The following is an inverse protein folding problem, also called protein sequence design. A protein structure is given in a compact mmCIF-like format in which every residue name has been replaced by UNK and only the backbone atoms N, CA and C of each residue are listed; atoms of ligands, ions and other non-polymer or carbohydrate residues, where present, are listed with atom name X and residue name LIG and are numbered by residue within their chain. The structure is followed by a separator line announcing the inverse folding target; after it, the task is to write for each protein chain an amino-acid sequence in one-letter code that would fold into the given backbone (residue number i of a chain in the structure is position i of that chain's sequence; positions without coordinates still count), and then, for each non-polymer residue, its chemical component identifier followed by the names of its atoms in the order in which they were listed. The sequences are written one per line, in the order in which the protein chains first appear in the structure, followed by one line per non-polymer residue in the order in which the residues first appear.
data_IF_444531056524
#
_entry.id   IF_444531056524
#
_cell.length_a   1.000
_cell.length_b   1.000
_cell.length_c   1.000
_cell.angle_alpha   90.00
_cell.angle_beta   90.00
_cell.angle_gamma   90.00
#
_symmetry.space_group_name_H-M   'P 1'
#
loop_
_entity.id
_entity.type
_entity.pdbx_description
1 polymer ?
#
# COMPACT_ATOMS: atom_id res chain seq x y z
N UNK A 1 8.99 10.18 22.76
CA UNK A 1 8.57 10.27 21.37
C UNK A 1 7.03 9.84 21.29
N UNK A 2 6.57 10.85 20.47
CA UNK A 2 4.84 10.85 20.59
C UNK A 2 4.37 10.41 19.91
N UNK A 3 3.33 9.53 19.94
CA UNK A 3 2.66 8.64 18.94
C UNK A 3 1.63 9.09 18.42
N UNK A 4 2.05 10.46 17.43
CA UNK A 4 0.41 10.68 16.49
C UNK A 4 -0.37 9.78 16.23
N UNK A 5 -1.54 9.75 16.43
CA UNK A 5 -2.52 8.90 15.61
C UNK A 5 -3.35 9.83 14.91
N UNK A 6 -2.94 8.87 13.32
CA UNK A 6 -3.64 9.80 12.24
C UNK A 6 -4.27 8.63 11.81
N UNK A 7 -5.81 9.04 11.94
CA UNK A 7 -6.73 8.77 11.72
C UNK A 7 -7.27 8.41 10.20
N UNK A 8 -6.75 7.75 9.58
CA UNK A 8 -7.10 7.92 8.20
C UNK A 8 -8.80 7.52 7.97
N UNK A 9 -10.12 8.03 7.61
CA UNK A 9 -10.83 7.39 6.90
C UNK A 9 -10.63 6.19 6.31
N UNK A 10 -11.41 5.38 7.65
CA UNK A 10 -11.46 3.78 6.73
C UNK A 10 -12.09 3.42 5.34
N UNK A 11 -10.97 3.46 4.69
CA UNK A 11 -11.59 2.81 3.08
C UNK A 11 -12.50 1.49 2.57
N UNK A 12 -13.59 1.69 2.40
CA UNK A 12 -14.18 0.90 2.70
C UNK A 12 -14.29 -0.35 1.48
N UNK A 13 -14.84 -1.70 1.87
CA UNK A 13 -14.41 -3.00 1.14
C UNK A 13 -14.89 -2.54 -0.34
N UNK A 14 -15.94 -2.00 -0.67
CA UNK A 14 -16.70 -1.73 -2.14
C UNK A 14 -15.69 -1.06 -3.15
N UNK A 15 -14.98 0.31 -2.81
CA UNK A 15 -13.80 0.48 -2.92
C UNK A 15 -12.84 0.39 -3.30
N UNK A 16 -12.20 -0.93 -2.33
CA UNK A 16 -11.06 -1.93 -2.80
C UNK A 16 -11.53 -3.10 -3.78
N UNK A 17 -12.50 -3.18 -3.59
CA UNK A 17 -13.43 -4.58 -4.56
C UNK A 17 -13.07 -3.74 -6.45
N UNK A 18 -13.37 -2.57 -6.06
CA UNK A 18 -13.26 -1.88 -7.59
C UNK A 18 -12.15 -1.23 -8.35
N UNK A 19 -11.41 -1.04 -7.24
CA UNK A 19 -9.87 -0.60 -7.62
C UNK A 19 -8.95 -2.06 -7.91
N UNK A 20 -9.13 -3.07 -7.33
CA UNK A 20 -8.54 -4.57 -7.53
C UNK A 20 -8.82 -4.83 -9.15
N UNK A 21 -10.06 -4.31 -10.11
CA UNK A 21 -10.37 -3.95 -11.39
C UNK A 21 -9.27 -2.93 -12.05
N UNK A 22 -8.18 -1.77 -11.67
CA UNK A 22 -8.24 -0.71 -12.08
C UNK A 22 -6.37 -1.17 -12.06
N UNK A 23 -6.01 -0.79 -13.36
CA UNK A 23 -4.28 -0.95 -13.60
C UNK A 23 -3.87 0.34 -12.55
N UNK A 24 -2.52 -0.14 -11.67
CA UNK A 24 -2.23 0.96 -10.97
C UNK A 24 -1.25 2.11 -11.70
N UNK A 25 -1.17 1.85 -12.92
CA UNK A 25 -0.89 2.84 -13.69
C UNK A 25 -1.96 3.97 -14.10
N UNK A 26 -3.12 3.06 -14.53
CA UNK A 26 -4.05 4.40 -14.14
C UNK A 26 -4.63 5.29 -12.82
N UNK A 27 -4.42 4.34 -11.64
CA UNK A 27 -4.34 5.00 -10.23
C UNK A 27 -3.74 6.28 -10.02
N UNK A 28 -2.53 5.75 -10.63
CA UNK A 28 -0.94 7.15 -10.57
C UNK A 28 -1.16 8.43 -11.32
N UNK A 29 -1.72 8.28 -12.73
CA UNK A 29 -2.07 8.95 -13.42
C UNK A 29 -2.97 10.05 -13.13
N UNK A 30 -4.40 9.51 -12.65
CA UNK A 30 -5.08 9.90 -12.04
C UNK A 30 -4.76 11.17 -10.64
N UNK A 31 -3.74 10.65 -9.95
CA UNK A 31 -2.99 11.31 -8.95
C UNK A 31 -1.74 12.51 -9.92
N UNK A 32 -2.15 13.27 -10.77
CA UNK A 32 -1.29 13.18 -11.33
C UNK A 32 0.51 12.63 -10.75
N UNK A 33 0.42 11.46 -10.73
CA UNK A 33 1.82 11.07 -10.60
C UNK A 33 2.41 11.42 -9.02
N UNK A 34 1.33 11.90 -8.26
CA UNK A 34 2.26 11.81 -6.99
C UNK A 34 1.80 10.84 -6.34
N UNK A 35 2.79 10.90 -5.17
CA UNK A 35 1.88 9.13 -4.63
C UNK A 35 2.53 8.10 -4.62
N UNK A 36 3.44 8.12 -6.29
CA UNK A 36 3.57 6.58 -6.63
C UNK A 36 4.84 6.50 -6.18
N UNK A 37 4.89 4.85 -5.85
CA UNK A 37 6.34 4.24 -5.35
C UNK A 37 7.09 4.11 -6.66
N UNK A 38 8.62 4.60 -6.86
CA UNK A 38 9.24 3.83 -7.56
C UNK A 38 10.34 2.52 -7.18
N UNK A 39 10.70 1.48 -8.14
CA UNK A 39 12.01 0.62 -7.06
C UNK A 39 11.52 -0.48 -6.83
N UNK A 40 9.73 -0.68 -6.81
CA UNK A 40 9.27 -1.86 -6.37
C UNK A 40 8.79 -2.71 -7.52
N UNK A 41 9.07 -4.28 -7.46
CA UNK A 41 8.90 -5.41 -8.68
C UNK A 41 7.83 -6.06 -7.93
N UNK A 42 7.07 -6.81 -8.80
CA UNK A 42 6.19 -7.86 -8.47
C UNK A 42 7.33 -9.27 -8.96
N UNK A 43 7.24 -10.54 -7.67
CA UNK A 43 8.25 -11.49 -7.86
C UNK A 43 7.72 -12.59 -8.72
N UNK A 44 6.26 -12.67 -8.91
CA UNK A 44 5.94 -13.37 -10.02
C UNK A 44 4.99 -12.66 -11.11
N UNK A 45 4.98 -13.06 -12.32
CA UNK A 45 4.09 -13.04 -13.40
C UNK A 45 2.55 -12.71 -13.07
N UNK A 46 2.09 -11.27 -13.31
CA UNK A 46 0.37 -11.13 -12.90
C UNK A 46 0.43 -10.75 -11.27
N UNK A 47 1.12 -10.55 -10.83
CA UNK A 47 0.83 -10.06 -9.29
C UNK A 47 0.70 -8.96 -9.24
N UNK A 48 -0.50 -8.82 -8.47
CA UNK A 48 -1.48 -7.41 -8.24
C UNK A 48 -1.79 -7.70 -6.97
N UNK A 49 -1.92 -6.50 -6.24
CA UNK A 49 -2.92 -6.49 -4.80
C UNK A 49 -3.55 -5.25 -4.87
N UNK A 50 -4.46 -5.24 -4.08
CA UNK A 50 -5.42 -4.01 -3.45
C UNK A 50 -5.70 -4.38 -2.01
N UNK A 51 -5.68 -3.16 -1.34
CA UNK A 51 -6.36 -3.54 0.08
C UNK A 51 -5.36 -2.17 0.92
N UNK A 52 -5.91 -1.97 2.09
CA UNK A 52 -5.79 -0.82 3.09
C UNK A 52 -3.86 -1.38 3.49
N UNK A 53 -3.46 -0.34 3.37
CA UNK A 53 -1.87 -0.25 3.82
C UNK A 53 -1.98 -0.68 5.41
N UNK A 54 -1.07 -1.82 5.66
CA UNK A 54 -0.63 -2.17 7.13
C UNK A 54 0.64 -1.59 7.75
N UNK A 55 0.84 -0.87 8.17
CA UNK A 55 2.71 -0.10 7.81
C UNK A 55 3.35 -1.17 8.86
N UNK A 56 4.91 -1.52 8.87
CA UNK A 56 5.34 -1.88 9.91
C UNK A 56 7.27 -1.22 9.83
N UNK A 57 7.16 -0.92 10.74
CA UNK A 57 8.63 -0.26 10.58
C UNK A 57 9.48 -1.26 11.15
N UNK A 58 10.62 -1.75 10.85
CA UNK A 58 11.95 -2.87 11.20
C UNK A 58 13.07 -1.73 11.22
N UNK A 59 13.72 -2.71 12.03
CA UNK A 59 15.42 -1.80 12.20
C UNK A 59 16.41 -2.57 10.81
N UNK A 60 17.23 -1.98 10.39
CA UNK A 60 18.20 -3.25 9.17
C UNK A 60 18.70 -4.51 9.35
N UNK A 61 18.26 -5.72 9.27
CA UNK A 61 18.55 -6.69 9.65
C UNK A 61 17.46 -7.83 10.66
N UNK A 62 16.12 -6.67 10.97
CA UNK A 62 15.71 -7.34 12.17
C UNK A 62 14.11 -7.44 11.50
N UNK A 63 13.64 -9.00 11.72
CA UNK A 63 12.20 -9.01 10.77
C UNK A 63 11.20 -9.03 12.24
N UNK A 64 11.25 -8.79 13.16
CA UNK A 64 10.27 -9.28 14.58
C UNK A 64 8.99 -9.04 14.45
N UNK A 65 8.94 -7.87 14.20
CA UNK A 65 7.71 -6.99 13.86
C UNK A 65 6.78 -7.40 12.78
N UNK A 66 7.02 -8.04 11.77
CA UNK A 66 6.75 -8.82 10.98
C UNK A 66 5.33 -9.76 11.24
N UNK A 67 5.61 -10.31 12.35
CA UNK A 67 5.25 -11.73 13.43
C UNK A 67 4.52 -10.54 14.51
N UNK A 68 4.51 -9.81 14.67
CA UNK A 68 3.95 -8.82 16.22
C UNK A 68 2.18 -7.90 15.50
#
# INVERSE_FOLDING_TARGET
MSTETYSATAVSDDMIERFSRVPAANVGDAQERFGIIAGLRPIWAGAAVTGRAYTVWTRSGDNLYIHK
#
